data_IF_029451688800
#
_entry.id   IF_029451688800
#
_cell.length_a   1.000
_cell.length_b   1.000
_cell.length_c   1.000
_cell.angle_alpha   90.00
_cell.angle_beta   90.00
_cell.angle_gamma   90.00
#
_symmetry.space_group_name_H-M   'P 1'
#
loop_
_entity.id
_entity.type
_entity.pdbx_description
1 polymer ?
#
# COMPACT_ATOMS: atom_id res chain seq x y z
N UNK A 1 -37.58 -21.52 30.43
CA UNK A 1 -36.53 -22.39 29.97
C UNK A 1 -35.93 -22.21 29.07
N UNK A 2 -34.57 -22.10 28.50
CA UNK A 2 -34.03 -21.70 27.21
C UNK A 2 -34.19 -23.31 26.67
N UNK A 3 -34.46 -23.58 25.51
CA UNK A 3 -34.80 -24.66 24.81
C UNK A 3 -33.40 -25.27 24.07
N UNK A 4 -32.98 -26.21 24.12
CA UNK A 4 -31.81 -26.91 23.68
C UNK A 4 -31.48 -26.33 22.17
N UNK A 5 -30.42 -25.62 22.10
CA UNK A 5 -29.90 -25.21 20.66
C UNK A 5 -29.78 -26.64 19.98
N UNK A 6 -30.74 -26.58 18.74
CA UNK A 6 -30.29 -28.03 18.01
C UNK A 6 -29.31 -27.50 17.08
N UNK A 7 -28.11 -28.13 17.10
CA UNK A 7 -27.64 -28.01 16.02
C UNK A 7 -28.29 -28.60 14.58
N UNK A 8 -27.71 -27.56 13.58
CA UNK A 8 -28.91 -27.78 12.36
C UNK A 8 -27.44 -27.23 11.02
N UNK A 9 -27.98 -27.91 9.92
CA UNK A 9 -26.93 -27.16 8.64
C UNK A 9 -27.71 -26.20 8.39
N UNK A 10 -26.68 -24.87 8.28
CA UNK A 10 -27.33 -23.57 7.74
C UNK A 10 -27.42 -24.06 6.02
N UNK A 11 -28.71 -23.06 5.65
CA UNK A 11 -29.14 -22.81 4.31
C UNK A 11 -27.72 -22.32 3.78
N UNK A 12 -27.63 -22.78 2.03
CA UNK A 12 -26.87 -22.82 1.36
C UNK A 12 -26.72 -20.82 0.90
N UNK A 13 -27.42 -20.15 0.98
CA UNK A 13 -27.73 -18.61 0.97
C UNK A 13 -27.01 -18.15 2.44
N UNK A 14 -27.39 -18.82 3.44
CA UNK A 14 -26.67 -18.32 4.69
C UNK A 14 -25.63 -17.83 4.57
N UNK A 15 -24.54 -19.56 4.26
CA UNK A 15 -23.99 -19.71 4.39
C UNK A 15 -23.09 -19.07 3.46
N UNK A 16 -23.25 -18.32 2.20
CA UNK A 16 -22.98 -17.83 1.21
C UNK A 16 -22.72 -16.19 1.89
N UNK A 17 -23.59 -15.79 2.62
CA UNK A 17 -24.05 -14.34 3.36
C UNK A 17 -23.02 -14.61 4.59
N UNK A 18 -22.41 -15.40 5.25
CA UNK A 18 -21.71 -15.08 6.16
C UNK A 18 -20.21 -15.19 5.41
N UNK A 19 -19.75 -16.23 4.59
CA UNK A 19 -18.46 -16.02 3.71
C UNK A 19 -18.30 -14.57 3.14
N UNK A 20 -19.28 -14.12 2.45
CA UNK A 20 -19.27 -12.63 2.10
C UNK A 20 -18.67 -12.18 2.71
N UNK A 21 -19.05 -12.39 3.88
CA UNK A 21 -18.77 -11.63 5.15
C UNK A 21 -17.01 -11.40 5.34
N UNK A 22 -16.64 -12.26 5.13
CA UNK A 22 -15.24 -12.35 5.48
C UNK A 22 -14.17 -12.02 4.11
N UNK A 23 -14.91 -12.20 2.98
CA UNK A 23 -14.39 -11.34 1.51
C UNK A 23 -14.92 -9.96 1.43
N UNK A 24 -16.47 -9.94 1.47
CA UNK A 24 -17.06 -8.54 1.04
C UNK A 24 -17.30 -7.71 2.34
N UNK A 25 -16.02 -6.75 2.80
CA UNK A 25 -16.54 -5.77 4.01
C UNK A 25 -16.79 -4.77 3.58
N UNK A 26 -16.67 -3.95 2.30
CA UNK A 26 -17.18 -2.45 1.96
C UNK A 26 -16.59 -2.68 0.25
N UNK A 27 -17.25 -1.56 -0.32
CA UNK A 27 -17.11 -1.29 -2.04
C UNK A 27 -15.69 -1.62 -2.38
N UNK A 28 -14.79 -0.95 -1.71
CA UNK A 28 -13.37 -0.85 -2.17
C UNK A 28 -12.83 -2.84 -1.94
N UNK A 29 -13.41 -3.68 -1.07
CA UNK A 29 -13.18 -4.76 -1.47
C UNK A 29 -13.51 -5.47 -2.71
N UNK A 30 -14.52 -4.93 -2.79
CA UNK A 30 -15.29 -5.61 -3.86
C UNK A 30 -14.27 -4.74 -5.79
N UNK A 31 -14.32 -3.79 -5.47
CA UNK A 31 -13.26 -3.54 -6.70
C UNK A 31 -11.85 -3.81 -6.83
N UNK A 32 -11.51 -4.16 -5.29
CA UNK A 32 -10.00 -4.75 -5.41
C UNK A 32 -10.60 -6.07 -5.90
N UNK A 33 -11.16 -6.86 -5.70
CA UNK A 33 -11.20 -8.45 -6.06
C UNK A 33 -11.56 -8.22 -7.67
N UNK A 34 -12.14 -7.76 -7.98
CA UNK A 34 -12.81 -7.60 -9.49
C UNK A 34 -11.83 -6.43 -10.42
N UNK A 35 -11.09 -5.57 -10.02
CA UNK A 35 -9.96 -5.42 -10.75
C UNK A 35 -8.90 -6.23 -11.07
N UNK A 36 -8.46 -7.15 -9.65
CA UNK A 36 -7.57 -8.07 -9.21
C UNK A 36 -7.66 -9.49 -10.37
N UNK A 37 -8.89 -9.69 -10.53
CA UNK A 37 -9.67 -10.73 -11.78
C UNK A 37 -9.69 -9.98 -13.14
N UNK A 38 -9.73 -9.07 -13.81
CA UNK A 38 -8.92 -8.49 -14.44
C UNK A 38 -7.76 -8.45 -15.25
N UNK A 39 -6.93 -7.80 -14.36
CA UNK A 39 -5.41 -8.15 -14.13
C UNK A 39 -4.90 -9.44 -14.80
N UNK A 40 -5.22 -10.41 -13.61
CA UNK A 40 -5.17 -12.01 -13.98
C UNK A 40 -5.53 -12.39 -15.20
N UNK A 41 -6.91 -11.85 -16.00
CA UNK A 41 -6.91 -12.19 -17.24
C UNK A 41 -6.50 -11.07 -18.41
N UNK A 42 -5.00 -10.52 -18.07
CA UNK A 42 -4.14 -9.87 -18.94
C UNK A 42 -4.78 -8.89 -19.72
N UNK A 43 -5.41 -7.54 -18.80
CA UNK A 43 -6.63 -7.00 -19.19
C UNK A 43 -5.21 -5.77 -19.18
N UNK A 44 -5.02 -5.05 -20.39
CA UNK A 44 -4.15 -3.42 -20.40
C UNK A 44 -5.20 -2.31 -20.08
N UNK A 45 -6.19 -2.75 -19.91
CA UNK A 45 -7.66 -1.54 -19.78
C UNK A 45 -8.67 -1.84 -18.91
N UNK A 46 -8.30 -1.28 -18.09
CA UNK A 46 -9.84 -1.04 -16.96
C UNK A 46 -10.60 0.28 -16.81
N UNK A 47 -11.61 -0.08 -16.85
CA UNK A 47 -13.28 1.14 -16.38
C UNK A 47 -14.02 0.72 -15.72
N UNK A 48 -13.80 1.51 -14.49
CA UNK A 48 -13.98 1.41 -13.29
C UNK A 48 -15.61 2.45 -12.96
N UNK A 49 -17.08 2.20 -13.09
CA UNK A 49 -17.81 3.22 -12.98
C UNK A 49 -18.34 2.67 -11.31
N UNK A 50 -18.60 4.26 -10.72
CA UNK A 50 -19.27 3.88 -9.40
C UNK A 50 -20.34 4.69 -9.18
N UNK A 51 -20.98 4.39 -8.74
CA UNK A 51 -22.19 5.15 -7.90
C UNK A 51 -22.05 5.48 -6.66
N UNK A 52 -22.44 6.58 -5.49
CA UNK A 52 -22.53 6.35 -4.18
C UNK A 52 -21.72 6.08 -3.89
N UNK A 53 -20.72 6.27 -3.85
CA UNK A 53 -19.02 5.37 -3.25
C UNK A 53 -18.93 3.93 -4.34
N UNK A 54 -19.98 3.27 -4.66
CA UNK A 54 -19.80 2.18 -4.90
C UNK A 54 -20.64 0.83 -4.16
N UNK A 55 -21.57 1.54 -3.49
CA UNK A 55 -22.81 1.17 -3.16
C UNK A 55 -23.82 0.92 -3.86
N UNK A 56 -24.46 1.55 -4.32
CA UNK A 56 -25.26 1.75 -5.50
C UNK A 56 -24.92 0.64 -6.66
N UNK A 57 -23.82 1.53 -7.33
CA UNK A 57 -23.15 0.75 -8.80
C UNK A 57 -21.56 0.56 -8.63
N UNK A 58 -21.32 -0.87 -8.41
CA UNK A 58 -19.94 -1.17 -8.82
C UNK A 58 -19.74 -1.45 -10.44
N UNK A 59 -18.87 -0.99 -11.68
CA UNK A 59 -19.45 -1.94 -12.83
C UNK A 59 -17.48 -2.07 -13.27
N UNK A 60 -17.33 -2.74 -13.42
CA UNK A 60 -15.81 -3.50 -13.80
C UNK A 60 -15.48 -3.98 -15.69
N UNK A 61 -15.25 -3.02 -16.10
CA UNK A 61 -15.05 -3.21 -17.63
C UNK A 61 -13.71 -3.68 -17.74
N UNK A 62 -13.41 -4.50 -18.31
CA UNK A 62 -11.70 -4.74 -18.66
C UNK A 62 -11.71 -5.48 -20.16
N UNK A 63 -10.63 -5.63 -20.91
CA UNK A 63 -10.27 -5.60 -21.96
C UNK A 63 -9.31 -7.24 -21.95
N UNK A 64 -9.03 -8.04 -21.25
CA UNK A 64 -8.76 -9.25 -21.05
C UNK A 64 -9.55 -10.26 -22.33
N UNK A 65 -8.84 -11.49 -21.67
CA UNK A 65 -8.99 -12.71 -22.11
C UNK A 65 -10.45 -13.55 -22.25
N UNK A 66 -11.33 -12.38 -21.56
CA UNK A 66 -12.47 -13.41 -21.31
C UNK A 66 -13.25 -14.21 -20.60
N UNK A 67 -14.26 -14.74 -20.69
CA UNK A 67 -14.89 -16.16 -20.10
C UNK A 67 -15.72 -16.50 -21.36
N UNK A 68 -15.90 -18.08 -21.66
CA UNK A 68 -16.33 -18.87 -22.68
C UNK A 68 -18.05 -18.58 -21.92
N UNK A 69 -18.95 -18.92 -23.06
CA UNK A 69 -20.07 -18.57 -22.25
C UNK A 69 -20.68 -19.59 -21.25
N UNK A 70 -19.73 -20.56 -21.87
CA UNK A 70 -20.18 -22.48 -20.98
C UNK A 70 -19.68 -22.34 -19.43
N UNK A 71 -18.82 -21.30 -19.56
CA UNK A 71 -17.85 -21.39 -18.06
C UNK A 71 -18.64 -20.00 -16.93
N UNK A 72 -19.44 -18.94 -17.75
CA UNK A 72 -20.08 -18.32 -17.13
C UNK A 72 -20.70 -18.70 -15.27
N UNK A 73 -21.74 -19.72 -15.24
CA UNK A 73 -21.88 -20.51 -14.30
C UNK A 73 -20.83 -20.87 -13.43
N UNK A 74 -20.14 -21.32 -13.92
CA UNK A 74 -18.74 -21.82 -13.12
C UNK A 74 -17.63 -20.86 -12.46
N UNK A 75 -17.60 -19.81 -13.35
CA UNK A 75 -17.34 -18.77 -12.95
C UNK A 75 -17.54 -18.22 -11.50
N UNK A 76 -19.35 -18.12 -11.10
CA UNK A 76 -19.48 -18.11 -9.79
C UNK A 76 -19.70 -18.72 -8.84
N UNK A 77 -19.49 -20.31 -9.14
CA UNK A 77 -19.74 -21.22 -8.73
C UNK A 77 -18.34 -21.35 -7.24
N UNK A 78 -18.60 -21.97 -6.14
CA UNK A 78 -17.39 -21.90 -5.09
C UNK A 78 -16.65 -22.91 -5.68
N UNK A 79 -15.23 -22.50 -5.07
CA UNK A 79 -14.37 -23.14 -4.98
C UNK A 79 -13.87 -23.73 -6.41
N UNK A 80 -14.27 -22.74 -7.48
CA UNK A 80 -14.12 -23.17 -8.88
C UNK A 80 -13.01 -21.90 -9.29
N UNK A 81 -11.72 -22.30 -9.46
CA UNK A 81 -10.63 -21.23 -10.45
C UNK A 81 -9.89 -21.97 -10.76
N UNK A 82 -9.50 -21.16 -11.95
CA UNK A 82 -8.66 -21.24 -12.94
C UNK A 82 -7.18 -21.02 -12.66
N UNK A 83 -7.12 -20.73 -11.35
CA UNK A 83 -5.37 -19.88 -11.22
C UNK A 83 -4.32 -20.70 -10.16
N UNK A 84 -5.26 -22.20 -9.66
CA UNK A 84 -4.41 -22.98 -8.88
C UNK A 84 -4.90 -24.65 -9.52
N UNK A 85 -3.93 -25.17 -9.51
CA UNK A 85 -4.82 -26.62 -9.80
C UNK A 85 -3.72 -27.66 -9.03
N UNK A 86 -2.44 -27.33 -8.43
CA UNK A 86 -2.00 -28.27 -7.29
C UNK A 86 -1.31 -28.03 -6.27
N UNK A 87 -1.27 -28.05 -5.35
CA UNK A 87 -0.65 -27.82 -3.94
C UNK A 87 0.80 -27.12 -4.36
N UNK A 88 1.22 -27.11 -5.43
CA UNK A 88 2.64 -26.18 -5.76
C UNK A 88 2.59 -25.10 -5.67
N UNK A 89 1.43 -25.07 -6.91
CA UNK A 89 0.47 -24.00 -7.16
C UNK A 89 0.54 -22.74 -6.15
N UNK A 90 -0.26 -23.56 -5.08
CA UNK A 90 -0.57 -22.95 -3.77
C UNK A 90 0.80 -22.34 -3.07
N UNK A 91 1.66 -23.03 -3.33
CA UNK A 91 2.71 -22.41 -2.30
C UNK A 91 4.02 -21.27 -2.91
N UNK A 92 3.55 -21.36 -4.66
CA UNK A 92 4.27 -20.34 -5.51
C UNK A 92 3.59 -19.56 -5.99
N UNK A 93 2.13 -19.06 -5.34
CA UNK A 93 1.21 -18.28 -5.98
C UNK A 93 1.73 -17.10 -6.40
N UNK A 94 1.64 -16.92 -8.00
CA UNK A 94 2.07 -15.56 -8.75
C UNK A 94 0.99 -14.58 -9.22
N UNK A 95 -0.30 -15.29 -8.87
CA UNK A 95 -0.88 -14.38 -9.14
C UNK A 95 -2.37 -14.12 -7.59
N UNK A 96 -2.96 -12.54 -8.19
CA UNK A 96 -3.33 -11.87 -7.12
C UNK A 96 -4.57 -12.63 -6.19
N UNK A 97 -5.26 -12.89 -6.75
CA UNK A 97 -6.93 -13.64 -6.18
C UNK A 97 -6.24 -15.21 -6.87
N UNK A 98 -7.08 -16.64 -5.42
CA UNK A 98 -6.33 -17.83 -6.04
C UNK A 98 -7.36 -18.99 -5.16
N UNK A 99 -8.60 -18.07 -4.53
CA UNK A 99 -9.37 -18.70 -3.55
C UNK A 99 -10.99 -19.30 -4.71
N UNK A 100 -11.27 -18.30 -5.45
CA UNK A 100 -12.50 -19.21 -6.25
C UNK A 100 -13.61 -18.84 -5.58
N UNK A 101 -13.39 -17.67 -4.53
CA UNK A 101 -14.47 -17.45 -3.57
C UNK A 101 -15.57 -15.90 -3.58
N UNK A 102 -14.27 -15.28 -4.40
CA UNK A 102 -15.05 -13.77 -4.61
C UNK A 102 -15.73 -13.60 -5.08
N UNK A 103 -16.21 -13.83 -6.80
CA UNK A 103 -17.33 -13.93 -7.13
C UNK A 103 -18.25 -14.17 -6.76
N UNK A 104 -18.96 -15.46 -6.18
CA UNK A 104 -19.83 -15.75 -5.38
C UNK A 104 -20.20 -15.21 -4.31
N UNK A 105 -19.40 -14.95 -3.51
CA UNK A 105 -19.26 -14.41 -2.47
C UNK A 105 -20.06 -12.62 -2.73
N UNK A 106 -19.47 -12.14 -3.49
CA UNK A 106 -19.96 -10.98 -4.21
C UNK A 106 -21.45 -10.98 -4.69
N UNK A 107 -21.69 -11.87 -5.50
CA UNK A 107 -22.95 -12.06 -5.96
C UNK A 107 -24.14 -12.53 -4.92
N UNK A 108 -23.87 -12.85 -4.01
CA UNK A 108 -24.60 -13.31 -2.68
C UNK A 108 -25.28 -12.39 -1.99
N UNK A 109 -24.45 -11.26 -2.14
CA UNK A 109 -25.02 -9.95 -1.20
C UNK A 109 -24.97 -8.36 -2.27
N UNK A 110 -25.43 -9.30 -3.69
CA UNK A 110 -25.73 -7.89 -4.43
C UNK A 110 -26.26 -8.49 -5.50
N UNK A 111 -27.28 -7.37 -6.79
CA UNK A 111 -27.70 -7.79 -7.76
C UNK A 111 -26.51 -7.31 -8.62
N UNK A 112 -25.90 -9.51 -9.28
CA UNK A 112 -24.94 -9.02 -9.95
C UNK A 112 -24.81 -9.60 -11.60
N UNK A 113 -24.62 -8.98 -12.33
CA UNK A 113 -24.54 -9.59 -13.73
C UNK A 113 -23.15 -9.67 -13.79
N UNK A 114 -22.40 -10.83 -14.56
CA UNK A 114 -21.21 -10.99 -15.19
C UNK A 114 -21.83 -10.70 -16.86
N UNK A 115 -20.57 -10.24 -17.62
CA UNK A 115 -20.97 -10.30 -19.15
C UNK A 115 -19.79 -10.78 -19.95
N UNK A 116 -19.39 -11.61 -20.68
CA UNK A 116 -17.90 -11.29 -21.49
C UNK A 116 -17.93 -11.94 -22.64
N UNK A 117 -16.98 -12.02 -23.50
CA UNK A 117 -16.44 -12.22 -24.56
C UNK A 117 -15.41 -12.77 -24.70
N UNK A 118 -14.81 -14.19 -25.50
CA UNK A 118 -13.53 -14.69 -25.81
C UNK A 118 -13.49 -13.85 -26.99
N UNK A 119 -11.96 -13.59 -27.49
CA UNK A 119 -11.54 -13.03 -28.87
C UNK A 119 -12.07 -13.74 -29.72
N UNK A 120 -12.38 -15.10 -29.83
CA UNK A 120 -12.41 -16.01 -30.62
C UNK A 120 -13.61 -16.31 -30.71
N UNK A 121 -14.86 -15.68 -29.84
CA UNK A 121 -15.89 -15.85 -29.47
C UNK A 121 -16.73 -15.08 -30.67
N UNK A 122 -18.00 -15.16 -31.36
CA UNK A 122 -18.77 -14.52 -32.68
C UNK A 122 -19.63 -13.53 -31.28
N UNK A 123 -20.06 -14.26 -30.43
CA UNK A 123 -21.05 -13.54 -29.75
C UNK A 123 -21.02 -13.43 -28.12
N UNK A 124 -20.76 -12.79 -27.51
CA UNK A 124 -20.84 -12.51 -25.83
C UNK A 124 -21.84 -13.35 -25.44
N UNK A 125 -22.07 -13.58 -23.41
CA UNK A 125 -23.10 -14.12 -23.14
C UNK A 125 -23.35 -13.32 -21.78
N UNK A 126 -24.19 -12.91 -21.44
CA UNK A 126 -24.16 -13.13 -19.84
C UNK A 126 -25.20 -13.68 -19.09
N UNK A 127 -24.45 -13.82 -17.83
CA UNK A 127 -25.24 -14.12 -16.47
C UNK A 127 -25.64 -13.39 -15.52
N UNK A 128 -27.27 -13.39 -15.02
CA UNK A 128 -27.68 -12.64 -13.74
C UNK A 128 -27.76 -13.24 -12.72
N UNK A 129 -27.33 -12.62 -11.49
CA UNK A 129 -27.62 -13.65 -10.33
C UNK A 129 -28.48 -12.25 -9.30
N UNK A 130 -28.97 -12.98 -8.65
CA UNK A 130 -30.09 -11.72 -7.66
C UNK A 130 -29.96 -12.40 -6.28
N UNK A 131 -29.50 -12.12 -4.71
CA UNK A 131 -29.31 -12.89 -3.76
C UNK A 131 -28.69 -14.22 -4.20
N UNK A 132 -27.90 -14.32 -4.89
CA UNK A 132 -26.98 -15.60 -5.42
C UNK A 132 -28.13 -16.74 -5.56
N UNK A 133 -29.55 -16.39 -6.23
CA UNK A 133 -29.96 -16.82 -7.36
C UNK A 133 -29.45 -16.82 -8.76
N UNK A 134 -28.82 -17.90 -9.06
CA UNK A 134 -27.96 -18.01 -10.57
C UNK A 134 -29.20 -18.28 -11.67
N UNK A 135 -29.20 -17.06 -12.36
CA UNK A 135 -30.34 -17.27 -14.05
C UNK A 135 -29.75 -18.12 -14.93
N UNK A 136 -30.13 -17.62 -16.11
CA UNK A 136 -30.03 -18.59 -17.16
C UNK A 136 -28.90 -17.63 -17.71
N UNK A 137 -28.03 -18.24 -18.72
CA UNK A 137 -26.87 -17.89 -19.24
C UNK A 137 -27.55 -16.76 -20.49
N UNK A 138 -27.83 -15.90 -20.99
CA UNK A 138 -28.36 -15.13 -22.31
C UNK A 138 -27.23 -14.38 -23.16
N UNK A 139 -27.58 -14.40 -24.43
CA UNK A 139 -26.97 -14.22 -25.56
C UNK A 139 -26.98 -12.48 -25.31
N UNK A 140 -25.76 -11.43 -25.19
CA UNK A 140 -25.17 -10.58 -24.92
C UNK A 140 -24.22 -9.62 -26.21
N UNK A 141 -24.48 -9.01 -26.51
CA UNK A 141 -23.45 -7.88 -27.57
C UNK A 141 -22.60 -8.00 -26.18
N UNK A 142 -21.09 -8.15 -26.65
CA UNK A 142 -19.85 -7.35 -26.03
C UNK A 142 -18.72 -7.53 -26.38
N UNK A 143 -17.93 -6.40 -25.96
CA UNK A 143 -16.46 -6.52 -26.70
C UNK A 143 -15.94 -7.69 -26.07
N UNK A 144 -14.59 -7.99 -26.63
CA UNK A 144 -13.63 -8.96 -25.85
C UNK A 144 -13.07 -8.72 -24.48
N UNK A 145 -13.13 -9.49 -23.62
CA UNK A 145 -13.38 -9.14 -21.99
C UNK A 145 -14.36 -9.58 -21.32
N UNK A 146 -14.44 -8.76 -19.78
CA UNK A 146 -15.39 -8.61 -18.69
C UNK A 146 -15.62 -7.95 -18.42
N UNK A 147 -17.47 -8.02 -18.51
CA UNK A 147 -17.61 -6.79 -17.90
C UNK A 147 -18.70 -7.36 -16.38
N UNK A 148 -18.19 -7.13 -15.34
CA UNK A 148 -18.96 -7.45 -13.63
C UNK A 148 -19.65 -6.01 -13.50
N UNK A 149 -20.82 -6.25 -13.15
CA UNK A 149 -22.24 -5.18 -12.79
C UNK A 149 -22.16 -5.65 -11.43
N UNK A 150 -22.04 -4.73 -10.17
CA UNK A 150 -22.67 -5.32 -8.91
C UNK A 150 -23.62 -3.84 -8.09
N UNK A 151 -24.81 -4.12 -8.11
CA UNK A 151 -25.81 -3.34 -7.88
C UNK A 151 -26.32 -3.18 -6.48
N UNK A 152 -26.41 -2.56 -5.81
CA UNK A 152 -27.11 -2.53 -4.65
C UNK A 152 -26.41 -3.50 -3.72
N UNK A 153 -24.96 -3.18 -3.20
CA UNK A 153 -24.18 -4.21 -2.50
C UNK A 153 -25.24 -4.09 -1.04
N UNK A 154 -25.25 -4.86 -0.61
CA UNK A 154 -25.68 -5.66 0.51
C UNK A 154 -26.99 -4.92 1.11
N UNK A 155 -28.16 -5.22 -0.30
CA UNK A 155 -29.31 -4.80 0.19
C UNK A 155 -30.08 -5.77 0.43
N UNK A 156 -29.73 -6.87 0.34
CA UNK A 156 -30.22 -7.92 1.40
C UNK A 156 -29.72 -8.77 2.43
N UNK A 157 -28.52 -7.80 3.25
CA UNK A 157 -27.92 -8.02 4.10
C UNK A 157 -28.07 -6.48 5.16
N UNK A 158 -29.07 -6.42 5.57
CA UNK A 158 -29.53 -4.77 5.98
C UNK A 158 -28.34 -4.42 7.68
N UNK A 159 -27.94 -5.35 8.31
CA UNK A 159 -26.94 -5.46 8.99
C UNK A 159 -25.95 -4.80 8.72
N UNK A 160 -25.17 -4.89 7.10
CA UNK A 160 -24.08 -4.68 6.85
C UNK A 160 -24.29 -3.09 6.30
N UNK A 161 -24.99 -3.21 5.74
CA UNK A 161 -25.72 -1.62 4.94
C UNK A 161 -25.44 -0.40 6.31
N UNK A 162 -25.57 -0.56 7.12
CA UNK A 162 -25.95 0.36 8.41
C UNK A 162 -24.23 0.28 8.42
N UNK A 163 -22.89 -0.42 8.28
CA UNK A 163 -21.91 -0.72 8.86
C UNK A 163 -21.22 0.34 7.52
N UNK A 164 -22.01 0.42 6.23
CA UNK A 164 -21.44 1.30 5.27
C UNK A 164 -21.26 2.74 5.75
N UNK A 165 -20.01 3.16 5.15
CA UNK A 165 -19.18 4.38 5.85
C UNK A 165 -20.22 5.90 4.74
N UNK A 166 -19.96 6.93 4.91
CA UNK A 166 -20.59 8.07 3.88
C UNK A 166 -20.33 7.81 2.73
N UNK A 167 -20.59 8.10 1.59
CA UNK A 167 -19.99 7.96 -0.14
C UNK A 167 -18.72 8.57 -0.43
N UNK A 168 -18.31 9.78 0.51
CA UNK A 168 -16.57 10.43 0.20
C UNK A 168 -15.99 9.75 1.00
N UNK A 169 -16.11 8.73 2.04
CA UNK A 169 -15.43 7.83 2.63
C UNK A 169 -15.14 6.79 2.18
N UNK A 170 -16.28 5.38 1.18
CA UNK A 170 -16.03 4.74 0.73
C UNK A 170 -15.13 5.15 -0.32
N UNK A 171 -15.60 6.03 -1.47
CA UNK A 171 -15.08 6.66 -2.52
C UNK A 171 -13.47 6.72 -2.36
N UNK A 172 -13.04 7.53 -1.06
CA UNK A 172 -12.00 7.73 -0.30
C UNK A 172 -10.86 6.14 -0.52
N UNK A 173 -11.63 5.32 -0.07
CA UNK A 173 -10.70 3.86 0.15
C UNK A 173 -10.61 3.36 -1.06
N UNK A 174 -11.81 3.33 -2.11
CA UNK A 174 -11.47 3.00 -3.18
C UNK A 174 -10.54 3.55 -4.07
N UNK A 175 -10.69 5.08 -4.31
CA UNK A 175 -9.36 5.75 -4.79
C UNK A 175 -8.19 5.40 -4.65
N UNK A 176 -7.83 5.39 -2.60
CA UNK A 176 -6.28 4.95 -2.03
C UNK A 176 -5.70 3.59 -2.53
N UNK A 177 -7.00 2.78 -2.67
CA UNK A 177 -6.64 1.32 -3.43
C UNK A 177 -5.78 2.10 -4.60
N UNK A 178 -6.90 2.08 -5.36
CA UNK A 178 -6.17 2.45 -7.17
C UNK A 178 -5.58 3.16 -7.12
N UNK A 179 -4.83 4.47 -6.51
CA UNK A 179 -3.50 4.48 -6.51
C UNK A 179 -2.41 3.89 -6.11
N UNK A 180 -2.48 3.30 -5.51
CA UNK A 180 -2.08 2.03 -4.56
C UNK A 180 -1.47 0.92 -6.03
N UNK A 181 -2.37 0.64 -6.67
CA UNK A 181 -2.56 0.06 -7.77
C UNK A 181 -2.01 0.76 -8.85
N UNK A 182 -2.20 1.95 -9.15
CA UNK A 182 -1.60 2.35 -10.50
C UNK A 182 -0.38 2.94 -10.40
N UNK A 183 0.23 2.99 -9.10
CA UNK A 183 1.63 3.55 -8.82
C UNK A 183 2.55 1.45 -8.97
N UNK A 184 1.74 0.14 -8.91
CA UNK A 184 2.34 -0.86 -9.20
C UNK A 184 1.92 -1.87 -10.36
N UNK A 185 1.36 -0.83 -11.21
CA UNK A 185 0.96 -1.34 -12.37
C UNK A 185 1.04 -0.37 -13.61
N UNK A 186 2.06 0.00 -13.89
CA UNK A 186 2.13 1.71 -14.94
C UNK A 186 1.70 1.13 -16.13
N UNK A 187 1.39 -0.38 -16.27
CA UNK A 187 1.64 -0.67 -17.63
C UNK A 187 0.10 -0.91 -17.93
N UNK A 188 -0.91 -0.86 -17.23
CA UNK A 188 -2.36 -0.86 -17.25
C UNK A 188 -2.81 0.67 -17.21
N UNK A 189 -3.85 0.88 -18.36
CA UNK A 189 -4.97 1.92 -18.22
C UNK A 189 -6.02 1.71 -17.34
N UNK A 190 -5.95 2.46 -16.06
CA UNK A 190 -7.22 2.81 -15.32
C UNK A 190 -8.26 4.07 -15.65
N UNK A 191 -9.12 3.86 -15.70
CA UNK A 191 -10.70 5.01 -16.10
C UNK A 191 -11.45 5.06 -14.85
N UNK A 192 -11.15 5.79 -14.45
CA UNK A 192 -12.84 5.80 -13.38
C UNK A 192 -13.30 6.86 -13.43
N UNK A 193 -14.75 6.62 -13.00
CA UNK A 193 -16.10 7.49 -13.30
C UNK A 193 -16.51 7.41 -12.05
N UNK A 194 -17.17 8.59 -11.59
CA UNK A 194 -17.92 8.69 -10.30
C UNK A 194 -19.78 9.29 -10.67
N UNK A 195 -20.41 8.71 -10.65
CA UNK A 195 -22.24 9.25 -10.72
C UNK A 195 -21.56 9.76 -11.77
N UNK A 196 -21.64 8.90 -13.09
CA UNK A 196 -21.62 9.33 -14.43
C UNK A 196 -20.74 10.38 -15.07
N UNK A 197 -19.46 10.91 -14.09
CA UNK A 197 -18.39 11.96 -14.48
C UNK A 197 -17.36 11.22 -14.04
N UNK A 198 -16.20 11.24 -15.01
CA UNK A 198 -14.99 11.27 -15.20
C UNK A 198 -14.26 11.57 -14.13
N UNK A 199 -13.70 11.01 -13.17
CA UNK A 199 -12.84 11.03 -11.69
C UNK A 199 -11.26 11.08 -11.78
N UNK A 200 -10.80 9.98 -12.23
CA UNK A 200 -9.20 9.29 -12.63
C UNK A 200 -9.28 8.74 -13.97
N UNK A 201 -7.93 8.81 -14.56
CA UNK A 201 -7.37 8.33 -15.76
C UNK A 201 -5.91 7.96 -15.02
N UNK A 202 -5.86 6.97 -14.90
CA UNK A 202 -4.13 6.61 -14.82
C UNK A 202 -3.81 5.89 -16.81
N UNK A 203 -3.02 6.52 -17.24
CA UNK A 203 -2.55 6.63 -18.87
C UNK A 203 -1.37 5.44 -18.42
N UNK A 204 -1.17 4.33 -19.44
CA UNK A 204 -0.28 3.39 -19.51
C UNK A 204 1.61 4.37 -19.56
N UNK A 205 2.16 3.54 -18.92
CA UNK A 205 3.55 4.25 -19.12
C UNK A 205 4.48 2.76 -18.61
N UNK A 206 5.89 3.39 -18.71
CA UNK A 206 6.78 2.53 -18.15
C UNK A 206 7.01 2.46 -16.68
N UNK A 207 7.32 1.24 -16.30
CA UNK A 207 7.72 0.57 -14.86
C UNK A 207 8.13 2.17 -14.04
N UNK A 208 8.74 3.26 -14.87
CA UNK A 208 9.75 4.30 -13.98
C UNK A 208 9.04 5.60 -14.83
N UNK A 209 8.17 5.55 -14.92
CA UNK A 209 7.49 6.97 -15.80
C UNK A 209 7.24 7.47 -14.87
N UNK A 210 7.68 9.18 -14.73
CA UNK A 210 7.93 10.11 -13.54
C UNK A 210 6.34 10.87 -14.02
N UNK A 211 6.22 10.39 -15.13
CA UNK A 211 4.21 10.87 -15.71
C UNK A 211 3.39 10.34 -14.53
N UNK A 212 3.40 8.92 -14.86
CA UNK A 212 2.51 8.02 -13.81
C UNK A 212 2.95 8.59 -11.85
N UNK A 213 3.95 9.24 -11.72
CA UNK A 213 4.71 9.42 -10.29
C UNK A 213 3.69 10.59 -10.51
N UNK A 214 3.72 11.77 -11.09
CA UNK A 214 2.51 12.82 -11.45
C UNK A 214 1.60 12.80 -11.08
N UNK A 215 1.16 11.59 -11.95
CA UNK A 215 -0.93 11.50 -12.23
C UNK A 215 -1.14 10.45 -10.69
N UNK A 216 -0.71 10.30 -10.02
CA UNK A 216 -1.16 9.45 -8.87
C UNK A 216 -0.69 10.59 -8.00
N UNK A 217 0.56 11.05 -7.57
CA UNK A 217 1.05 11.22 -6.38
C UNK A 217 1.28 12.87 -6.28
N UNK A 218 1.07 14.08 -7.75
CA UNK A 218 0.65 15.08 -7.81
C UNK A 218 2.60 15.29 -8.46
N UNK A 219 2.52 16.61 -9.49
CA UNK A 219 3.57 17.17 -10.17
C UNK A 219 4.50 17.51 -8.99
N UNK A 220 4.58 18.04 -7.76
CA UNK A 220 5.10 18.27 -6.39
C UNK A 220 5.68 17.41 -6.13
N UNK A 221 5.29 15.92 -5.94
CA UNK A 221 5.93 14.75 -5.42
C UNK A 221 7.03 14.62 -6.41
N UNK A 222 6.71 14.15 -7.66
CA UNK A 222 7.27 13.90 -8.92
C UNK A 222 8.68 14.98 -8.99
N UNK A 223 8.15 16.43 -9.10
CA UNK A 223 9.69 17.05 -9.19
C UNK A 223 10.35 17.39 -8.07
N UNK A 224 10.38 16.42 -6.77
CA UNK A 224 10.62 16.73 -5.25
C UNK A 224 11.40 15.09 -5.19
N UNK A 225 11.41 14.16 -5.75
CA UNK A 225 11.69 12.93 -5.59
C UNK A 225 13.33 12.39 -6.27
N UNK A 226 13.64 11.60 -5.60
CA UNK A 226 14.72 10.70 -5.45
C UNK A 226 14.59 9.76 -6.37
N UNK A 227 15.30 9.24 -7.52
CA UNK A 227 15.29 7.78 -7.94
C UNK A 227 16.27 6.85 -6.93
N UNK A 228 16.12 5.59 -6.66
CA UNK A 228 16.61 4.78 -5.92
C UNK A 228 16.77 3.65 -6.55
N UNK A 229 18.08 3.25 -6.68
CA UNK A 229 18.09 1.85 -7.32
C UNK A 229 19.19 0.56 -6.94
N UNK A 230 19.29 0.17 -5.83
CA UNK A 230 20.60 -0.72 -5.24
C UNK A 230 20.09 -1.84 -5.03
N UNK A 231 20.88 -2.67 -5.13
CA UNK A 231 21.40 -4.51 -5.10
C UNK A 231 22.06 -4.94 -3.90
N UNK A 232 21.78 -5.48 -3.55
CA UNK A 232 23.08 -6.20 -2.54
C UNK A 232 22.53 -7.37 -2.04
N UNK A 233 23.18 -8.61 -1.08
CA UNK A 233 22.78 -9.58 -0.59
C UNK A 233 21.61 -10.36 -0.96
N UNK A 234 21.53 -10.51 -2.19
CA UNK A 234 19.99 -11.03 -3.11
C UNK A 234 18.83 -10.05 -2.75
N UNK A 235 18.78 -8.87 -2.54
CA UNK A 235 17.79 -7.79 -2.23
C UNK A 235 17.89 -6.59 -3.17
N UNK A 236 17.02 -6.33 -3.82
CA UNK A 236 16.55 -5.08 -4.58
C UNK A 236 15.73 -4.22 -4.06
N UNK A 237 16.61 -3.00 -3.91
CA UNK A 237 15.42 -1.99 -3.35
C UNK A 237 15.07 -0.58 -4.08
N UNK A 238 14.12 -0.32 -5.24
CA UNK A 238 14.18 0.07 -6.20
C UNK A 238 12.86 1.83 -5.93
N UNK A 239 12.85 2.25 -6.37
CA UNK A 239 11.77 3.67 -6.83
C UNK A 239 11.99 4.75 -6.39
N UNK A 240 11.25 5.63 -5.48
CA UNK A 240 11.25 6.82 -5.35
C UNK A 240 11.04 7.28 -3.88
N UNK A 241 12.08 8.39 -3.23
CA UNK A 241 11.98 8.85 -2.35
C UNK A 241 11.80 10.26 -2.53
N UNK A 242 10.46 11.23 -1.57
CA UNK A 242 10.59 12.42 -1.13
C UNK A 242 11.79 12.98 -0.66
N UNK A 243 12.32 14.23 -1.49
CA UNK A 243 13.44 15.66 -0.65
C UNK A 243 13.06 15.70 0.75
N UNK A 244 13.88 16.20 1.96
CA UNK A 244 13.28 16.74 3.06
C UNK A 244 12.71 17.56 2.92
N UNK A 245 12.49 18.34 2.08
CA UNK A 245 11.57 19.66 2.00
C UNK A 245 9.96 19.38 1.56
N UNK A 246 9.82 18.25 1.23
CA UNK A 246 9.01 17.42 0.72
C UNK A 246 8.53 16.74 1.75
N UNK A 247 8.27 17.09 2.97
CA UNK A 247 7.78 16.17 4.02
C UNK A 247 6.50 16.34 4.70
N UNK A 248 5.60 15.04 4.82
CA UNK A 248 4.05 15.47 5.11
C UNK A 248 4.01 15.79 6.68
N UNK A 249 2.63 16.01 6.62
CA UNK A 249 1.86 15.73 8.10
C UNK A 249 1.66 14.50 8.54
N UNK A 250 0.90 13.69 7.54
CA UNK A 250 0.96 12.41 7.46
C UNK A 250 1.50 11.19 7.06
N UNK A 251 1.40 10.26 7.44
CA UNK A 251 2.02 9.49 6.50
C UNK A 251 1.17 8.92 5.47
N UNK A 252 0.36 9.47 4.69
CA UNK A 252 -0.46 9.49 3.27
C UNK A 252 0.09 8.83 2.28
N UNK A 253 1.06 9.26 2.02
CA UNK A 253 2.23 8.97 0.55
C UNK A 253 3.67 8.03 1.28
N UNK A 254 3.13 6.90 1.93
CA UNK A 254 3.56 5.96 1.77
C UNK A 254 3.27 4.69 1.01
N UNK A 255 4.35 4.58 0.51
CA UNK A 255 3.68 3.40 -0.51
C UNK A 255 4.91 1.79 -0.58
N UNK A 256 4.42 0.95 -0.06
CA UNK A 256 5.86 -0.31 -0.38
C UNK A 256 5.67 -1.37 -0.84
N UNK A 257 6.25 -2.12 -2.01
CA UNK A 257 5.25 -2.96 -2.96
C UNK A 257 7.09 -4.02 -2.51
N UNK A 258 6.23 -5.26 -2.16
CA UNK A 258 7.69 -6.40 -1.73
C UNK A 258 6.76 -7.35 -2.88
N UNK A 259 7.59 -7.68 -4.21
CA UNK A 259 7.61 -8.55 -5.02
C UNK A 259 6.16 -8.17 -5.88
N UNK A 260 6.19 -7.22 -5.99
CA UNK A 260 4.95 -6.74 -6.90
C UNK A 260 3.83 -6.42 -5.79
N UNK A 261 3.84 -6.51 -4.49
CA UNK A 261 2.65 -6.69 -3.65
C UNK A 261 2.45 -5.57 -3.24
N UNK A 262 1.62 -4.60 -3.14
CA UNK A 262 1.54 -3.89 -1.63
C UNK A 262 1.43 -3.70 -0.73
N UNK A 263 2.21 -3.74 0.29
CA UNK A 263 2.35 -4.17 1.57
C UNK A 263 2.36 -2.76 2.49
N UNK A 264 2.29 -3.08 3.96
CA UNK A 264 2.52 -2.17 5.13
C UNK A 264 3.22 -3.11 6.37
N UNK A 265 4.49 -2.70 6.17
CA UNK A 265 5.42 -3.25 7.19
C UNK A 265 6.39 -2.53 8.07
N UNK A 266 6.14 -2.49 9.22
CA UNK A 266 6.58 -1.64 10.66
C UNK A 266 7.99 -1.59 10.63
N UNK A 267 8.67 -2.51 10.20
CA UNK A 267 10.37 -2.39 10.05
C UNK A 267 10.93 -1.90 9.12
N UNK A 268 10.14 -1.85 7.77
CA UNK A 268 10.53 -1.15 6.83
C UNK A 268 10.10 0.36 6.71
N UNK A 269 8.86 0.79 7.52
CA UNK A 269 8.87 2.24 7.97
C UNK A 269 9.44 2.60 8.70
N UNK A 270 10.30 2.48 9.69
CA UNK A 270 11.06 2.21 10.62
C UNK A 270 12.43 2.35 10.17
N UNK A 271 12.77 1.69 9.29
CA UNK A 271 14.24 2.06 8.65
C UNK A 271 14.34 3.06 7.60
N UNK A 272 13.33 3.75 6.74
CA UNK A 272 12.92 4.96 6.60
C UNK A 272 12.64 5.80 7.31
N UNK A 273 12.00 6.33 8.57
CA UNK A 273 11.90 7.03 9.20
C UNK A 273 13.43 7.27 10.10
N UNK A 274 14.37 6.25 10.50
CA UNK A 274 15.71 6.30 10.81
C UNK A 274 16.65 7.30 9.34
N UNK A 275 16.75 6.93 8.53
CA UNK A 275 17.34 6.98 7.26
C UNK A 275 16.93 8.75 6.96
N UNK A 276 15.94 9.33 7.47
CA UNK A 276 15.43 10.66 7.28
C UNK A 276 15.35 11.16 8.77
N UNK A 277 15.79 10.24 9.55
CA UNK A 277 15.78 11.17 11.33
C UNK A 277 16.55 12.35 11.38
N UNK A 278 18.02 12.50 10.60
CA UNK A 278 18.96 13.72 10.76
C UNK A 278 18.57 15.02 9.63
N UNK A 279 17.40 14.81 8.78
CA UNK A 279 17.19 15.79 7.74
C UNK A 279 15.34 16.33 8.04
N UNK A 280 14.42 15.43 8.60
CA UNK A 280 13.43 15.84 8.74
C UNK A 280 13.00 16.85 9.91
N UNK A 281 12.36 17.76 9.45
CA UNK A 281 11.51 18.01 11.07
C UNK A 281 10.65 17.66 12.35
N UNK A 282 10.85 17.96 13.04
CA UNK A 282 9.73 17.25 14.52
C UNK A 282 8.27 16.90 13.67
N UNK A 283 7.91 15.46 13.70
CA UNK A 283 6.27 14.98 13.71
C UNK A 283 6.00 15.32 12.18
N UNK A 284 7.27 15.87 11.18
CA UNK A 284 7.17 15.37 9.45
C UNK A 284 7.25 13.61 9.41
N UNK A 285 6.63 13.41 8.25
CA UNK A 285 6.73 12.04 8.05
C UNK A 285 7.16 12.02 6.01
N UNK A 286 7.54 11.00 6.13
CA UNK A 286 8.27 10.94 4.65
C UNK A 286 7.46 10.33 3.47
N UNK A 287 7.97 10.76 2.29
CA UNK A 287 6.77 10.42 1.62
C UNK A 287 7.49 9.54 0.63
N UNK A 288 6.97 8.52 0.40
CA UNK A 288 8.28 7.48 -0.93
C UNK A 288 6.76 6.60 -1.55
N UNK A 289 7.91 5.59 -2.35
CA UNK A 289 6.98 4.91 -3.18
C UNK A 289 8.20 3.89 -3.68
N UNK A 290 8.31 2.80 -2.77
CA UNK A 290 9.47 1.66 -2.58
C UNK A 290 9.02 0.28 -3.26
N UNK A 291 9.76 -0.51 -4.03
CA UNK A 291 10.03 -1.63 -4.22
C UNK A 291 10.77 -2.35 -3.92
N UNK A 292 10.46 -3.13 -2.85
CA UNK A 292 11.36 -4.50 -2.53
C UNK A 292 11.48 -5.79 -3.26
N UNK A 293 12.56 -6.39 -3.96
CA UNK A 293 12.34 -7.77 -4.54
C UNK A 293 13.52 -8.41 -3.71
N UNK A 294 13.01 -9.43 -3.93
CA UNK A 294 13.70 -10.44 -3.26
C UNK A 294 13.21 -11.86 -3.04
N UNK A 295 14.07 -12.90 -2.70
CA UNK A 295 13.60 -14.24 -3.22
C UNK A 295 11.91 -14.61 -2.12
N UNK A 296 11.33 -14.82 -2.95
CA UNK A 296 9.63 -15.54 -2.67
C UNK A 296 10.31 -16.46 -1.51
N UNK A 297 11.34 -17.06 -0.90
CA UNK A 297 11.23 -18.25 -0.10
C UNK A 297 11.09 -17.26 1.56
N UNK A 298 12.28 -16.06 1.01
CA UNK A 298 12.35 -15.11 2.56
C UNK A 298 11.62 -14.83 3.28
N UNK A 299 10.13 -14.41 2.63
CA UNK A 299 8.64 -13.77 2.77
C UNK A 299 7.92 -14.53 3.05
N UNK A 300 6.60 -14.62 4.32
CA UNK A 300 5.60 -15.08 4.58
C UNK A 300 4.74 -14.12 3.83
N UNK A 301 3.43 -13.94 3.13
CA UNK A 301 3.01 -13.24 2.64
C UNK A 301 1.41 -14.25 3.05
N UNK A 302 1.40 -14.92 3.86
CA UNK A 302 0.17 -15.55 4.55
C UNK A 302 -0.16 -14.88 5.73
N UNK A 303 -0.13 -13.87 6.36
CA UNK A 303 0.27 -13.68 7.37
C UNK A 303 -1.14 -13.00 7.94
N UNK A 304 -1.86 -12.32 6.97
CA UNK A 304 -3.21 -11.66 7.37
C UNK A 304 -4.20 -12.00 5.58
N UNK A 305 -5.73 -12.09 6.66
CA UNK A 305 -6.77 -12.75 5.27
C UNK A 305 -6.52 -11.67 4.12
N UNK A 306 -6.48 -10.22 4.45
CA UNK A 306 -6.47 -9.33 3.33
C UNK A 306 -4.81 -9.23 2.76
N UNK A 307 -3.96 -9.95 2.87
CA UNK A 307 -2.62 -9.39 2.54
C UNK A 307 -1.99 -8.44 2.73
N UNK A 308 -1.94 -7.56 3.77
CA UNK A 308 -1.73 -5.81 3.78
C UNK A 308 -0.16 -5.83 4.60
N UNK A 309 -0.26 -7.14 5.47
CA UNK A 309 1.08 -7.45 5.89
C UNK A 309 1.44 -8.70 5.79
N UNK A 310 3.44 -8.27 5.70
CA UNK A 310 4.48 -9.69 5.55
C UNK A 310 5.20 -10.06 6.17
N UNK A 311 5.41 -11.19 6.38
CA UNK A 311 6.64 -11.79 7.70
C UNK A 311 8.10 -12.19 6.66
N UNK A 312 9.25 -11.33 7.05
CA UNK A 312 10.35 -11.61 6.79
C UNK A 312 10.80 -12.54 7.50
N UNK A 313 11.68 -13.46 6.45
CA UNK A 313 12.48 -14.32 7.55
C UNK A 313 13.82 -13.56 8.35
N UNK A 314 14.21 -12.72 7.64
CA UNK A 314 15.60 -11.53 7.84
C UNK A 314 15.43 -10.09 8.33
N UNK A 315 13.72 -9.67 9.14
CA UNK A 315 13.41 -8.52 9.14
C UNK A 315 15.04 -7.66 9.58
N UNK A 316 15.85 -8.25 10.41
CA UNK A 316 16.86 -7.10 10.62
C UNK A 316 17.61 -6.27 9.53
N UNK A 317 18.04 -7.82 8.22
CA UNK A 317 19.23 -7.76 6.83
C UNK A 317 17.90 -6.29 6.35
N UNK A 318 16.91 -6.49 6.14
CA UNK A 318 15.86 -5.96 5.15
C UNK A 318 15.75 -4.70 6.00
N UNK A 319 15.90 -4.13 7.27
CA UNK A 319 15.78 -3.25 7.84
C UNK A 319 17.08 -2.78 7.73
N UNK A 320 18.11 -2.96 8.07
CA UNK A 320 19.65 -2.46 7.72
C UNK A 320 19.71 -2.14 6.38
N UNK A 321 19.28 -2.98 5.49
CA UNK A 321 19.36 -3.02 4.06
C UNK A 321 18.84 -1.48 3.77
N UNK A 322 17.56 -1.25 3.59
CA UNK A 322 16.64 -0.17 3.71
C UNK A 322 17.35 1.12 3.93
N UNK A 323 17.59 0.55 5.47
CA UNK A 323 17.90 2.12 6.01
C UNK A 323 19.09 2.58 5.25
N UNK A 324 20.24 2.11 5.31
CA UNK A 324 22.00 2.36 4.61
C UNK A 324 21.51 2.58 2.83
N UNK A 325 20.94 2.01 2.29
CA UNK A 325 19.95 2.46 0.76
C UNK A 325 19.99 3.91 0.55
N UNK A 326 19.04 3.88 1.85
CA UNK A 326 18.09 5.81 1.56
C UNK A 326 18.95 6.76 2.67
N UNK A 327 19.66 6.01 3.33
CA UNK A 327 20.89 7.21 3.97
C UNK A 327 21.55 7.62 3.42
N UNK A 328 22.45 6.73 2.36
CA UNK A 328 23.40 6.62 1.16
C UNK A 328 22.82 7.82 0.36
N UNK A 329 21.63 7.77 -0.34
CA UNK A 329 21.03 8.39 -1.34
C UNK A 329 20.48 9.87 -0.82
N UNK A 330 20.08 9.96 0.54
CA UNK A 330 20.01 11.32 0.88
C UNK A 330 21.05 11.81 0.91
N UNK A 331 22.18 11.61 1.38
CA UNK A 331 23.71 12.48 1.68
C UNK A 331 24.40 11.98 0.31
N UNK A 332 24.25 11.61 -0.74
CA UNK A 332 24.65 12.04 -2.06
C UNK A 332 23.65 13.40 -2.81
N UNK A 333 22.77 13.79 -2.09
CA UNK A 333 21.85 14.86 -2.75
C UNK A 333 21.90 16.04 -1.89
N UNK A 334 22.58 16.11 -0.68
CA UNK A 334 23.59 17.38 0.23
C UNK A 334 25.00 17.36 -0.45
N UNK A 335 25.84 16.60 -0.96
CA UNK A 335 26.97 16.55 -1.23
C UNK A 335 26.71 17.27 -2.66
N UNK A 336 25.49 17.29 -3.95
CA UNK A 336 25.15 18.01 -4.73
C UNK A 336 24.81 19.20 -4.52
N UNK A 337 24.23 19.78 -3.73
CA UNK A 337 23.78 20.86 -3.10
C UNK A 337 25.39 22.17 -2.50
N UNK A 338 26.10 21.73 -3.01
CA UNK A 338 27.53 22.85 -2.95
C UNK A 338 26.64 24.10 -3.75
N UNK A 339 27.03 24.87 -2.80
CA UNK A 339 26.25 26.26 -3.80
C UNK A 339 26.87 26.34 -4.66
N UNK A 340 26.98 26.72 -6.07
CA UNK A 340 27.67 27.35 -6.89
C UNK A 340 27.78 28.65 -6.89
N UNK A 341 28.40 29.39 -5.58
CA UNK A 341 28.72 30.73 -5.25
C UNK A 341 29.82 31.27 -6.85
N UNK A 342 29.52 31.14 -7.75
CA UNK A 342 30.26 32.07 -8.54
C UNK A 342 29.76 33.24 -8.56
N UNK A 343 30.54 33.81 -7.45
CA UNK A 343 30.59 35.50 -7.72
C UNK A 343 31.44 36.11 -8.94
N UNK A 344 31.76 37.12 -9.86
CA UNK A 344 32.72 37.19 -10.70
C UNK A 344 33.19 38.47 -9.86
N UNK A 345 34.23 38.04 -10.09
CA UNK A 345 35.72 39.21 -10.07
C UNK A 345 36.35 39.95 -8.97
N UNK A 346 37.77 39.04 -8.75
CA UNK A 346 38.55 39.53 -7.96
C UNK A 346 40.01 39.60 -8.72
N UNK A 347 40.23 40.47 -9.51
CA UNK A 347 41.51 40.33 -10.43
C UNK A 347 42.79 39.43 -9.58
N UNK A 348 43.73 39.00 -10.54
CA UNK A 348 44.85 38.89 -10.00
C UNK A 348 45.97 39.56 -9.71
N UNK A 349 46.50 38.89 -8.31
CA UNK A 349 47.68 40.11 -7.94
C UNK A 349 49.04 39.03 -7.91
N UNK A 350 50.11 39.19 -8.06
CA UNK A 350 50.83 38.17 -8.48
C UNK A 350 51.93 37.56 -7.10
N UNK A 351 52.28 36.36 -7.49
CA UNK A 351 53.73 35.94 -6.56
C UNK A 351 54.86 36.55 -6.62
N UNK A 352 55.31 36.57 -5.20
CA UNK A 352 56.43 36.84 -4.42
C UNK A 352 56.93 35.92 -3.30
N UNK A 353 58.07 35.42 -3.59
CA UNK A 353 58.54 34.44 -3.03
C UNK A 353 59.29 34.80 -1.84
N UNK A 354 59.33 33.60 -0.95
CA UNK A 354 60.97 33.34 0.28
C UNK A 354 61.49 34.38 0.95
N UNK A 355 61.46 34.43 2.05
CA UNK A 355 62.28 34.76 2.71
C UNK A 355 62.20 34.09 5.13
N UNK A 356 62.87 33.55 5.13
CA UNK A 356 62.90 33.43 6.59
C UNK A 356 63.10 34.65 7.63
N UNK A 357 63.03 34.08 8.71
CA UNK A 357 63.48 34.17 10.17
C UNK A 357 63.14 34.53 10.81
N UNK A 358 62.93 34.00 12.06
CA UNK A 358 63.10 33.54 13.59
C UNK A 358 63.23 35.15 14.44
N UNK A 359 62.12 35.50 15.55
CA UNK A 359 62.50 36.00 16.98
C UNK A 359 61.39 36.40 17.73
N UNK A 360 60.59 35.81 18.26
CA UNK A 360 60.84 36.24 19.98
C UNK A 360 60.52 37.51 20.50
N UNK A 361 59.69 37.32 21.57
CA UNK A 361 59.77 37.75 23.04
C UNK A 361 58.74 39.24 22.99
N UNK A 362 57.86 39.19 23.74
CA UNK A 362 57.58 39.88 25.43
C UNK A 362 56.39 40.53 25.11
N UNK A 363 55.85 39.99 25.98
CA UNK A 363 55.09 41.35 27.15
C UNK A 363 53.54 41.71 26.80
N UNK A 364 52.97 41.60 28.67
CA UNK A 364 51.89 41.56 28.90
C UNK A 364 51.78 42.73 29.50
N UNK A 365 50.81 43.81 30.24
CA UNK A 365 49.56 44.06 30.11
C UNK A 365 48.90 45.60 30.25
N UNK A 366 48.10 45.87 30.88
CA UNK A 366 46.35 45.89 31.09
C UNK A 366 45.49 46.70 30.88
N UNK A 367 44.22 46.43 30.94
CA UNK A 367 42.93 47.36 31.16
C UNK A 367 42.16 47.60 31.02
N UNK A 368 40.85 47.13 31.28
CA UNK A 368 40.02 47.42 31.65
C UNK A 368 37.93 47.04 31.33
N UNK A 369 37.32 46.75 31.08
CA UNK A 369 35.73 46.64 31.71
C UNK A 369 35.15 46.52 30.45
N UNK A 370 34.10 45.50 31.18
CA UNK A 370 32.51 46.10 30.63
C UNK A 370 31.92 45.45 29.30
N UNK A 371 31.29 44.29 29.75
CA UNK A 371 30.07 44.15 28.58
C UNK A 371 29.36 42.74 29.06
N UNK A 372 28.36 42.28 29.86
CA UNK A 372 27.85 41.32 30.61
C UNK A 372 27.20 40.33 29.51
N UNK A 373 27.28 38.90 29.24
CA UNK A 373 26.91 38.25 28.29
C UNK A 373 26.45 37.20 29.26
N UNK A 374 24.52 37.16 28.93
CA UNK A 374 24.03 35.89 29.58
C UNK A 374 24.52 34.72 28.85
N UNK A 375 25.40 33.72 29.75
CA UNK A 375 25.10 32.49 29.15
C UNK A 375 24.35 31.75 30.19
N UNK A 376 23.14 31.35 29.63
CA UNK A 376 22.14 30.36 29.92
C UNK A 376 22.68 29.17 30.58
N UNK A 377 23.02 28.79 31.60
CA UNK A 377 23.52 27.65 32.41
C UNK A 377 22.27 26.84 32.47
N UNK A 378 21.91 25.56 31.48
CA UNK A 378 21.37 24.50 31.71
C UNK A 378 21.10 23.56 32.86
N UNK A 379 21.05 23.69 33.93
CA UNK A 379 20.78 22.88 34.73
C UNK A 379 20.13 21.37 34.56
N UNK A 380 20.65 20.56 34.96
CA UNK A 380 20.32 19.00 34.75
C UNK A 380 19.14 19.27 35.32
N UNK A 381 18.00 18.59 34.72
CA UNK A 381 16.90 17.80 35.50
C UNK A 381 16.95 16.75 36.39
N UNK A 382 16.95 16.87 37.92
CA UNK A 382 17.57 14.99 38.00
C UNK A 382 16.04 14.61 38.34
N UNK A 383 15.28 13.67 37.82
CA UNK A 383 14.39 12.89 37.87
C UNK A 383 14.96 12.01 38.54
N UNK A 384 14.59 11.81 39.88
CA UNK A 384 14.98 10.56 40.49
C UNK A 384 13.41 10.03 40.32
N UNK A 385 13.47 8.87 39.73
CA UNK A 385 12.31 8.22 39.47
C UNK A 385 12.68 6.89 40.48
N UNK A 386 12.03 7.15 41.35
CA UNK A 386 11.87 6.30 42.97
C UNK A 386 10.94 4.95 42.62
N UNK A 387 10.75 4.03 41.68
CA UNK A 387 9.82 3.43 41.96
C UNK A 387 10.52 2.24 42.84
N UNK A 388 9.98 1.68 43.64
CA UNK A 388 10.29 0.83 44.98
C UNK A 388 10.82 -0.91 44.29
N UNK A 389 11.74 -1.45 44.51
CA UNK A 389 11.85 -2.62 43.65
C UNK A 389 10.64 -4.06 44.25
N UNK A 390 10.53 -3.47 45.07
CA UNK A 390 9.15 -4.40 46.15
C UNK A 390 7.75 -4.43 45.32
N UNK A 391 7.19 -3.49 44.01
CA UNK A 391 6.14 -3.40 43.10
C UNK A 391 6.54 -4.15 41.97
N UNK A 392 7.84 -4.45 41.78
CA UNK A 392 7.62 -5.19 40.79
C UNK A 392 7.95 -6.58 41.15
N UNK A 393 8.74 -7.37 42.38
CA UNK A 393 8.79 -8.60 42.76
C UNK A 393 7.44 -9.15 43.22
N UNK A 394 5.95 -8.03 43.67
CA UNK A 394 4.82 -8.65 43.31
C UNK A 394 4.36 -8.95 42.06
N UNK A 395 4.15 -8.41 40.97
CA UNK A 395 3.99 -8.87 40.02
C UNK A 395 4.14 -10.07 38.96
N UNK A 396 5.28 -10.70 39.52
CA UNK A 396 5.57 -12.26 39.20
C UNK A 396 5.70 -13.37 40.14
N UNK A 397 4.77 -13.28 41.49
CA UNK A 397 4.94 -14.58 42.96
C UNK A 397 3.85 -15.14 42.31
N UNK A 398 4.11 -16.59 42.02
CA UNK A 398 3.37 -17.59 41.75
C UNK A 398 1.87 -17.68 42.56
N UNK A 399 0.39 -17.89 42.38
CA UNK A 399 -0.42 -18.25 43.07
C UNK A 399 0.08 -18.93 44.07
N UNK A 400 -0.59 -18.70 45.25
CA UNK A 400 -0.11 -19.95 46.84
C UNK A 400 -1.27 -20.67 46.39
N UNK A 401 -0.79 -22.10 46.61
CA UNK A 401 -1.58 -23.19 46.86
C UNK A 401 -2.40 -23.19 47.64
N UNK A 402 -3.92 -23.03 47.42
CA UNK A 402 -4.99 -22.96 48.10
C UNK A 402 -5.01 -25.07 48.83
N UNK A 403 -4.46 -25.10 49.96
CA UNK A 403 -5.10 -26.29 50.45
C UNK A 403 -6.08 -26.68 50.88
N UNK A 404 -6.81 -27.57 50.58
CA UNK A 404 -8.09 -28.38 50.22
C UNK A 404 -7.73 -28.88 52.16
N UNK A 405 -8.86 -28.93 52.79
CA UNK A 405 -9.60 -30.33 53.73
C UNK A 405 -10.27 -31.23 52.64
#
# INVERSE_FOLDING_TARGET
MRGMSTIRPLPEILINQIAAGEVVERPASVVKELVENALDAGATRVDIDLEEGGVRLIRIRDNGGGIAAAQLPLAVSRHATSKIASLDDLESVATLGFRGEALPSIASVSRFTLASRQPQDEHGAALQIEGGKIGEVTPRAHAPGTTVEVRELFYNVPARRKFLRAERTELGHIEEWLRSLALARPDVELRVSHNGKPSRRYKPGDLYSDARLGETLGEDFARQSLRVDHSAAGLRLHGWIAQPQYSRASADQQYLYVNGRSVRDRSVAHAVKMAYGDVLYHGRQPAYVLFLELDPARVDVNVHPAKHEVRFRDSRLIHDFVYRTLKDALAETRAGLEPAAGLPGAAAAPSLSAGAQAGAYLSRPPGSAGGGGWAPRQSPLGLQVSEAPAAYAALYAPPADAATP
#
